data_IF_346817141394
#
_entry.id   IF_346817141394
#
_cell.length_a   1.000
_cell.length_b   1.000
_cell.length_c   1.000
_cell.angle_alpha   90.00
_cell.angle_beta   90.00
_cell.angle_gamma   90.00
#
_symmetry.space_group_name_H-M   'P 1'
#
loop_
_entity.id
_entity.type
_entity.pdbx_description
1 polymer ?
#
# COMPACT_ATOMS: atom_id res chain seq x y z
N UNK A 1 95.62 17.12 20.79
CA UNK A 1 95.37 16.16 19.71
C UNK A 1 94.61 14.95 20.40
N UNK A 2 93.46 15.53 20.33
CA UNK A 2 91.96 14.65 19.75
C UNK A 2 92.35 12.97 19.92
N UNK A 3 91.12 12.47 20.63
CA UNK A 3 89.36 12.56 20.30
C UNK A 3 88.72 11.69 21.36
N UNK A 4 87.36 12.48 22.23
CA UNK A 4 86.16 11.68 21.40
C UNK A 4 85.64 10.33 21.37
N UNK A 5 85.31 10.06 22.13
CA UNK A 5 83.78 9.10 22.13
C UNK A 5 82.71 9.89 22.83
N UNK A 6 81.38 10.18 21.83
CA UNK A 6 80.12 10.74 23.03
C UNK A 6 79.10 9.43 22.55
N UNK A 7 78.69 8.59 23.46
CA UNK A 7 77.56 7.81 23.33
C UNK A 7 76.26 8.13 23.34
N UNK A 8 75.74 8.52 22.57
CA UNK A 8 73.67 9.10 22.59
C UNK A 8 73.23 7.64 23.22
N UNK A 9 72.50 7.73 24.57
CA UNK A 9 71.31 6.87 24.73
C UNK A 9 70.15 7.78 24.16
N UNK A 10 69.81 6.86 23.50
CA UNK A 10 68.14 6.83 22.39
C UNK A 10 67.31 6.63 23.88
N UNK A 11 66.13 7.10 24.32
CA UNK A 11 65.29 7.24 24.80
C UNK A 11 64.00 6.69 24.47
N UNK A 12 63.69 5.67 24.00
CA UNK A 12 61.95 5.23 23.37
C UNK A 12 60.95 5.24 24.54
N UNK A 13 60.51 6.23 24.48
CA UNK A 13 58.99 6.51 25.04
C UNK A 13 57.88 5.36 24.22
N UNK A 14 57.46 4.34 25.32
CA UNK A 14 56.51 3.47 24.74
C UNK A 14 55.15 4.07 25.07
N UNK A 15 54.35 4.24 24.35
CA UNK A 15 53.07 4.81 24.11
C UNK A 15 52.03 3.99 24.67
N UNK A 16 51.83 3.64 25.93
CA UNK A 16 50.55 2.58 26.15
C UNK A 16 49.40 3.30 25.84
N UNK A 17 48.66 3.02 24.44
CA UNK A 17 47.48 3.60 23.88
C UNK A 17 46.30 2.60 24.59
N UNK A 18 45.40 3.26 26.00
CA UNK A 18 44.54 2.71 26.13
C UNK A 18 43.53 2.30 25.45
N UNK A 19 43.52 1.38 24.95
CA UNK A 19 42.26 1.05 23.98
C UNK A 19 40.60 1.29 24.26
N UNK A 20 40.08 1.93 24.42
CA UNK A 20 38.80 1.63 24.81
C UNK A 20 37.84 1.15 24.18
N UNK A 21 36.86 0.19 25.05
CA UNK A 21 36.23 -0.73 24.49
C UNK A 21 34.98 0.11 23.63
N UNK A 22 34.67 -0.41 22.15
CA UNK A 22 33.63 0.52 21.50
C UNK A 22 32.54 0.94 21.91
N UNK A 23 32.12 2.13 22.20
CA UNK A 23 30.93 2.38 22.91
C UNK A 23 29.67 1.46 22.32
N UNK A 24 29.34 0.65 23.34
CA UNK A 24 28.18 0.19 22.54
C UNK A 24 26.80 0.97 22.07
N UNK A 25 26.88 0.91 20.48
CA UNK A 25 25.83 1.12 19.72
C UNK A 25 24.53 1.19 20.71
N UNK A 26 23.85 2.37 21.01
CA UNK A 26 22.82 1.95 20.92
C UNK A 26 21.59 1.60 20.38
N UNK A 27 20.80 0.46 21.13
CA UNK A 27 19.68 0.01 20.05
C UNK A 27 18.88 0.97 19.72
N UNK A 28 18.61 0.77 18.34
CA UNK A 28 17.38 1.67 17.83
C UNK A 28 16.43 2.13 18.25
N UNK A 29 15.85 3.44 18.52
CA UNK A 29 15.22 3.77 18.72
C UNK A 29 13.69 3.24 18.51
N UNK A 30 12.99 2.70 19.14
CA UNK A 30 11.26 1.68 18.37
C UNK A 30 10.69 2.47 17.20
N UNK A 31 10.02 2.38 16.76
CA UNK A 31 9.16 3.04 15.64
C UNK A 31 7.54 3.41 16.48
N UNK A 32 7.72 4.59 16.75
CA UNK A 32 6.25 5.02 17.39
C UNK A 32 5.36 4.58 15.69
N UNK A 33 4.35 4.14 16.33
CA UNK A 33 2.90 3.76 15.64
C UNK A 33 1.36 4.40 16.16
N UNK A 34 0.78 5.61 15.95
CA UNK A 34 -0.71 5.50 15.80
C UNK A 34 -1.29 5.00 15.21
N UNK A 35 -1.62 4.30 15.64
CA UNK A 35 -3.43 3.62 15.17
C UNK A 35 -4.46 3.97 15.10
N UNK A 36 -5.34 4.75 13.74
CA UNK A 36 -6.43 5.42 13.99
C UNK A 36 -7.68 4.27 13.30
N UNK A 37 -8.41 3.66 14.10
CA UNK A 37 -9.42 2.31 13.49
C UNK A 37 -10.75 3.13 13.44
N UNK A 38 -11.16 4.33 13.64
CA UNK A 38 -12.68 5.21 13.70
C UNK A 38 -13.08 4.95 12.23
N UNK A 39 -14.66 4.21 12.94
CA UNK A 39 -15.21 4.10 11.65
C UNK A 39 -16.66 5.21 11.96
N UNK A 40 -16.53 6.24 11.06
CA UNK A 40 -17.56 7.14 10.93
C UNK A 40 -18.78 6.64 10.09
N UNK A 41 -18.27 6.02 8.92
CA UNK A 41 -19.48 5.03 8.22
C UNK A 41 -19.82 3.33 8.33
N UNK A 42 -19.42 2.89 7.44
CA UNK A 42 -19.70 1.46 7.99
C UNK A 42 -18.64 1.13 8.99
N UNK A 43 -18.95 -0.18 10.02
CA UNK A 43 -18.05 -0.47 11.14
C UNK A 43 -17.67 -1.59 10.67
N UNK A 44 -16.54 -2.29 10.49
CA UNK A 44 -16.39 -3.46 10.47
C UNK A 44 -16.08 -4.59 11.33
N UNK A 45 -15.83 -5.60 11.38
CA UNK A 45 -15.56 -6.26 12.43
C UNK A 45 -14.38 -6.02 12.94
N UNK A 46 -12.94 -6.10 12.74
CA UNK A 46 -11.81 -6.01 13.25
C UNK A 46 -11.56 -4.99 13.64
N UNK A 47 -12.39 -3.82 13.68
CA UNK A 47 -12.16 -2.41 14.48
C UNK A 47 -13.91 -2.04 15.21
N UNK A 48 -14.36 -2.91 15.68
CA UNK A 48 -15.31 -3.23 16.66
C UNK A 48 -15.04 -3.69 17.83
N UNK A 49 -14.98 -2.46 18.22
CA UNK A 49 -15.24 -3.32 20.00
C UNK A 49 -16.06 -4.15 20.47
N UNK A 50 -15.37 -4.70 21.81
CA UNK A 50 -16.41 -6.12 22.72
C UNK A 50 -17.44 -5.13 22.72
N UNK A 51 -18.72 -6.20 22.85
CA UNK A 51 -19.94 -5.71 23.42
C UNK A 51 -19.63 -5.43 24.79
N UNK A 52 -20.32 -4.46 25.70
CA UNK A 52 -19.90 -3.77 26.93
C UNK A 52 -18.86 -3.51 27.16
N UNK A 53 -17.61 -3.41 26.34
CA UNK A 53 -16.51 -2.99 26.70
C UNK A 53 -15.92 -1.85 25.98
N UNK A 54 -14.90 -0.88 26.55
CA UNK A 54 -14.49 0.12 25.92
C UNK A 54 -12.61 -0.56 25.62
N UNK A 55 -12.62 -1.90 26.00
CA UNK A 55 -11.75 -2.90 25.45
C UNK A 55 -11.13 -2.88 24.10
N UNK A 56 -9.99 -3.23 23.92
CA UNK A 56 -9.25 -2.90 22.51
C UNK A 56 -10.17 -4.15 21.48
N UNK A 57 -10.18 -3.71 20.38
CA UNK A 57 -10.52 -4.14 19.46
C UNK A 57 -10.07 -5.69 18.65
N UNK A 58 -10.03 -6.07 17.70
CA UNK A 58 -9.28 -7.20 17.61
C UNK A 58 -7.70 -6.77 16.64
N UNK A 59 -8.31 -5.91 15.83
CA UNK A 59 -7.14 -5.30 14.57
C UNK A 59 -5.82 -4.26 15.88
N UNK A 60 -6.89 -3.60 17.07
CA UNK A 60 -5.66 -2.66 18.16
C UNK A 60 -4.98 -3.82 18.61
N UNK A 61 -5.37 -5.43 19.10
CA UNK A 61 -4.53 -6.32 20.06
C UNK A 61 -3.99 -7.29 19.13
N UNK A 62 -4.47 -7.14 17.15
CA UNK A 62 -3.03 -7.62 16.57
C UNK A 62 -2.02 -6.91 16.44
N UNK A 63 -2.17 -5.63 16.00
CA UNK A 63 -1.21 -4.39 15.77
C UNK A 63 -0.26 -4.09 17.07
N UNK A 64 -1.08 -4.16 18.37
CA UNK A 64 -0.13 -3.90 19.86
C UNK A 64 1.27 -5.60 19.85
N UNK A 65 0.41 -6.41 19.30
CA UNK A 65 0.96 -8.09 19.30
C UNK A 65 2.13 -7.53 18.26
N UNK A 66 1.54 -7.50 16.89
CA UNK A 66 2.79 -7.30 16.56
C UNK A 66 3.74 -6.06 16.40
N UNK A 67 4.13 -5.22 16.95
CA UNK A 67 4.59 -3.96 17.09
C UNK A 67 5.71 -4.47 18.43
N UNK A 68 5.14 -5.16 19.68
CA UNK A 68 6.11 -5.97 20.74
C UNK A 68 6.85 -6.97 20.27
N UNK A 69 6.58 -7.61 18.98
CA UNK A 69 7.38 -8.62 18.27
C UNK A 69 8.88 -8.21 17.35
N UNK A 70 8.15 -7.16 17.05
CA UNK A 70 8.97 -6.35 15.58
C UNK A 70 9.93 -5.54 16.30
N UNK A 71 9.64 -4.53 17.03
CA UNK A 71 10.78 -3.59 17.80
C UNK A 71 9.85 -2.53 17.43
N UNK A 72 8.61 -2.11 17.36
CA UNK A 72 7.63 -0.92 17.74
C UNK A 72 6.36 -0.87 18.27
N UNK A 73 6.22 0.36 19.02
CA UNK A 73 5.49 0.26 19.93
C UNK A 73 3.60 0.91 18.96
N UNK A 74 2.74 0.65 19.70
CA UNK A 74 1.91 1.20 18.62
C UNK A 74 0.54 1.67 19.98
N UNK A 75 0.15 3.33 19.58
CA UNK A 75 -0.74 3.66 20.20
C UNK A 75 -2.26 3.74 19.34
N UNK A 76 -2.89 3.64 19.89
CA UNK A 76 -4.83 3.11 19.26
C UNK A 76 -5.66 4.04 19.74
N UNK A 77 -6.03 4.46 18.93
CA UNK A 77 -7.47 5.16 19.04
C UNK A 77 -8.61 5.27 18.12
N UNK A 78 -10.22 5.30 18.41
CA UNK A 78 -11.39 5.28 17.50
C UNK A 78 -11.51 7.18 17.73
N UNK A 79 -10.86 8.22 17.89
CA UNK A 79 -11.25 9.54 17.92
C UNK A 79 -9.94 10.38 17.30
N UNK A 80 -10.25 10.53 15.58
CA UNK A 80 -9.37 11.45 15.05
C UNK A 80 -9.27 12.67 15.22
N UNK A 81 -9.86 13.22 16.67
CA UNK A 81 -9.40 14.53 16.84
C UNK A 81 -8.40 14.28 17.71
N UNK A 82 -7.48 13.11 18.54
CA UNK A 82 -6.70 13.02 19.03
C UNK A 82 -5.48 13.54 17.95
N UNK A 83 -5.26 13.50 16.78
CA UNK A 83 -3.98 13.34 15.66
C UNK A 83 -4.30 15.07 15.52
N UNK A 84 -3.26 15.68 16.26
CA UNK A 84 -2.72 16.85 16.15
C UNK A 84 -1.36 17.62 15.90
N UNK A 85 -1.16 18.36 15.15
CA UNK A 85 0.52 18.60 15.10
C UNK A 85 1.30 18.53 16.11
N UNK A 86 0.87 18.58 17.38
CA UNK A 86 1.52 17.88 18.47
C UNK A 86 2.12 16.76 18.46
N UNK A 87 1.08 15.81 18.05
CA UNK A 87 0.73 14.30 18.02
C UNK A 87 2.12 13.74 17.26
N UNK A 88 2.11 14.86 16.14
CA UNK A 88 2.85 14.28 14.95
C UNK A 88 4.52 14.47 15.34
N UNK A 89 4.73 14.98 16.26
CA UNK A 89 6.05 15.30 17.08
C UNK A 89 6.60 13.66 17.40
N UNK A 90 5.56 13.11 17.87
CA UNK A 90 5.39 11.74 19.26
C UNK A 90 5.26 10.07 18.47
N UNK A 91 5.42 10.67 17.03
CA UNK A 91 5.17 9.27 16.05
C UNK A 91 5.89 9.24 14.87
N UNK A 92 6.46 8.72 14.12
CA UNK A 92 7.13 7.76 12.99
C UNK A 92 5.98 7.06 12.23
N UNK A 93 4.81 7.03 12.46
CA UNK A 93 4.24 6.19 11.59
C UNK A 93 2.67 6.50 11.70
N UNK A 94 1.88 7.07 10.91
CA UNK A 94 0.37 7.19 11.36
C UNK A 94 -0.13 5.99 10.36
N UNK A 95 -1.04 5.03 10.88
CA UNK A 95 -1.78 4.16 10.31
C UNK A 95 -3.37 3.90 10.43
N UNK A 96 -4.11 3.81 9.42
CA UNK A 96 -5.66 4.21 8.99
C UNK A 96 -6.10 2.81 9.10
N UNK A 97 -7.45 2.54 9.57
CA UNK A 97 -7.86 1.87 9.22
C UNK A 97 -9.51 2.02 9.66
N UNK A 98 -9.79 3.00 8.42
CA UNK A 98 -11.03 4.41 8.49
C UNK A 98 -11.99 3.79 8.02
N UNK A 99 -13.17 4.69 8.02
CA UNK A 99 -14.03 4.83 6.71
C UNK A 99 -15.17 6.20 7.80
N UNK A 100 -15.68 6.51 6.25
CA UNK A 100 -16.61 7.71 6.50
C UNK A 100 -16.02 9.18 6.26
N UNK A 101 -16.26 10.10 6.59
CA UNK A 101 -16.17 11.60 7.16
C UNK A 101 -15.41 11.68 8.54
N UNK A 102 -14.18 11.48 8.51
CA UNK A 102 -13.35 11.74 9.51
C UNK A 102 -13.45 13.23 10.31
N UNK A 103 -13.68 13.44 11.37
CA UNK A 103 -13.85 14.72 11.78
C UNK A 103 -12.39 15.30 12.10
N UNK A 104 -11.50 15.25 10.93
CA UNK A 104 -9.96 16.13 10.84
C UNK A 104 -10.03 17.75 10.04
N UNK A 105 -9.90 18.67 11.01
CA UNK A 105 -9.65 20.09 10.37
C UNK A 105 -8.60 19.98 9.29
N UNK A 106 -9.19 21.04 8.47
CA UNK A 106 -8.42 21.69 7.08
C UNK A 106 -6.75 21.49 7.45
N UNK A 107 -6.53 22.56 9.14
CA UNK A 107 -5.45 22.91 9.57
C UNK A 107 -4.37 21.25 10.06
N UNK A 108 -5.32 20.76 10.68
CA UNK A 108 -4.73 19.55 10.96
C UNK A 108 -4.03 18.36 9.60
N UNK A 109 -5.38 18.27 8.55
CA UNK A 109 -4.71 17.71 7.25
C UNK A 109 -3.23 18.43 7.08
N UNK A 110 -3.39 19.69 6.60
CA UNK A 110 -2.73 19.99 5.89
C UNK A 110 -1.36 19.75 6.52
N UNK A 111 -1.14 19.92 8.06
CA UNK A 111 0.04 19.45 9.01
C UNK A 111 0.62 17.99 8.46
N UNK A 112 -0.29 17.02 8.83
CA UNK A 112 -0.09 15.73 8.76
C UNK A 112 0.27 15.65 6.86
N UNK A 113 0.01 16.07 6.00
CA UNK A 113 0.63 16.38 4.81
C UNK A 113 2.16 16.62 5.06
N UNK A 114 2.20 17.73 5.36
CA UNK A 114 3.51 18.20 5.65
C UNK A 114 4.31 17.62 5.79
N UNK A 115 4.20 17.10 7.13
CA UNK A 115 4.98 16.32 7.91
C UNK A 115 5.06 14.76 7.63
N UNK A 116 4.49 14.01 6.61
CA UNK A 116 4.92 12.85 6.00
C UNK A 116 5.17 13.79 4.61
N UNK A 117 5.73 14.91 3.48
CA UNK A 117 6.30 15.10 2.44
C UNK A 117 7.55 15.61 2.98
N UNK A 118 7.60 15.87 4.29
CA UNK A 118 9.41 16.64 4.76
C UNK A 118 10.04 15.25 5.14
N UNK A 119 9.33 13.70 5.20
CA UNK A 119 10.08 12.49 5.48
C UNK A 119 10.17 12.17 6.88
N UNK A 120 9.70 12.63 7.84
CA UNK A 120 9.52 13.13 9.30
C UNK A 120 8.46 11.89 9.50
N UNK A 121 7.69 11.52 8.85
CA UNK A 121 6.44 10.53 8.87
C UNK A 121 5.91 9.45 8.11
N UNK A 122 5.72 8.22 8.40
CA UNK A 122 5.07 7.52 7.11
C UNK A 122 3.45 7.00 7.39
N UNK A 123 3.23 6.55 6.29
CA UNK A 123 1.32 6.07 6.43
C UNK A 123 1.50 5.09 5.98
N UNK A 124 0.81 4.08 6.65
CA UNK A 124 0.00 2.98 6.26
C UNK A 124 -1.91 3.24 6.48
N UNK A 125 -2.54 2.51 5.55
CA UNK A 125 -3.67 2.87 5.15
C UNK A 125 -4.12 0.74 5.27
N UNK A 126 -5.16 0.42 5.61
CA UNK A 126 -5.76 -0.76 5.78
C UNK A 126 -7.13 -0.96 5.27
N UNK A 127 -6.90 -1.67 4.51
CA UNK A 127 -8.59 -2.14 4.28
C UNK A 127 -9.61 -1.07 3.68
N UNK A 128 -10.24 -0.83 4.59
CA UNK A 128 -10.91 0.49 4.74
C UNK A 128 -10.59 1.83 4.63
N UNK A 129 -9.43 1.99 4.50
CA UNK A 129 -8.54 3.50 4.62
C UNK A 129 -9.10 4.14 3.17
N UNK A 130 -9.20 3.55 1.88
CA UNK A 130 -9.70 4.06 0.58
C UNK A 130 -11.23 4.63 0.82
N UNK A 131 -12.02 4.25 2.16
CA UNK A 131 -13.55 4.88 2.38
C UNK A 131 -13.72 5.71 3.01
N UNK A 132 -12.59 6.33 3.38
CA UNK A 132 -12.06 7.40 4.21
C UNK A 132 -12.18 8.71 3.47
N UNK A 133 -13.23 9.30 3.50
CA UNK A 133 -13.01 11.37 2.68
C UNK A 133 -13.49 11.97 4.24
N UNK A 134 -13.86 13.66 3.76
CA UNK A 134 -14.03 14.55 4.06
C UNK A 134 -14.00 15.72 3.31
N UNK A 135 -14.44 16.69 3.41
CA UNK A 135 -14.85 17.91 2.37
C UNK A 135 -13.74 18.83 3.06
N UNK A 136 -12.54 19.33 2.27
CA UNK A 136 -10.91 19.28 1.96
C UNK A 136 -10.88 20.37 1.20
N UNK A 137 -11.02 21.70 1.75
CA UNK A 137 -10.53 23.06 0.77
C UNK A 137 -9.15 23.88 1.37
N UNK A 138 -8.27 22.81 2.23
CA UNK A 138 -7.46 23.57 2.53
C UNK A 138 -5.99 23.66 1.05
N UNK A 139 -4.61 23.55 1.81
CA UNK A 139 -4.08 23.41 0.53
C UNK A 139 -3.22 21.99 0.33
N UNK A 140 -2.55 21.80 -0.90
CA UNK A 140 -2.48 20.27 -1.08
C UNK A 140 -3.34 19.42 -1.47
N UNK A 141 -3.57 18.57 -1.05
CA UNK A 141 -4.28 17.28 -1.73
C UNK A 141 -5.03 16.80 -0.97
N UNK A 142 -6.30 16.10 -1.20
CA UNK A 142 -7.24 15.75 -0.86
C UNK A 142 -7.06 14.56 -0.03
N UNK A 143 -7.23 13.92 0.93
CA UNK A 143 -7.32 12.18 1.07
C UNK A 143 -7.27 11.31 0.33
N UNK A 144 -8.16 11.34 -0.50
CA UNK A 144 -8.51 10.30 -1.90
C UNK A 144 -7.39 10.30 -2.17
N UNK A 145 -6.99 11.97 -2.99
CA UNK A 145 -6.10 11.79 -3.79
C UNK A 145 -4.77 11.42 -2.72
N UNK A 146 -4.38 11.94 -1.72
CA UNK A 146 -3.28 11.02 -1.13
C UNK A 146 -3.38 9.70 -0.64
N UNK A 147 -3.99 9.21 -0.88
CA UNK A 147 -4.18 7.89 -0.47
C UNK A 147 -4.10 6.97 -2.27
N UNK A 148 -4.41 7.67 -3.00
CA UNK A 148 -4.63 6.95 -4.49
C UNK A 148 -5.64 6.20 -4.66
N UNK A 149 -6.83 6.72 -4.26
CA UNK A 149 -8.36 5.78 -4.69
C UNK A 149 -9.35 6.28 -2.97
N UNK A 150 -10.12 6.07 -3.98
CA UNK A 150 -11.69 6.17 -3.52
C UNK A 150 -12.92 5.09 -3.70
N UNK A 151 -13.17 4.63 -2.45
CA UNK A 151 -14.02 3.51 -2.48
C UNK A 151 -14.97 3.86 -3.63
N UNK A 152 -15.11 2.57 -4.78
CA UNK A 152 -16.32 2.53 -5.71
C UNK A 152 -16.86 1.52 -6.02
N UNK A 153 -16.91 0.59 -4.66
CA UNK A 153 -17.75 -0.55 -4.54
C UNK A 153 -17.10 -1.57 -4.28
N UNK A 154 -17.19 -3.07 -3.72
CA UNK A 154 -17.03 -3.77 -4.01
C UNK A 154 -17.15 -5.25 -3.77
N UNK A 155 -17.28 -5.41 -5.04
CA UNK A 155 -17.74 -6.47 -6.21
C UNK A 155 -17.52 -8.28 -5.50
N UNK A 156 -16.51 -8.20 -4.89
CA UNK A 156 -15.74 -9.66 -4.11
C UNK A 156 -16.22 -8.89 -2.78
N UNK A 157 -17.23 -9.64 -2.05
CA UNK A 157 -17.90 -9.34 -0.21
C UNK A 157 -17.39 -10.44 0.19
N UNK A 158 -17.22 -9.86 1.51
CA UNK A 158 -16.49 -10.98 2.51
C UNK A 158 -16.40 -12.17 2.40
N UNK A 159 -15.14 -12.74 2.40
CA UNK A 159 -14.77 -14.50 2.22
C UNK A 159 -14.95 -15.04 0.92
N UNK A 160 -15.49 -13.52 -0.16
CA UNK A 160 -15.34 -14.49 -1.82
C UNK A 160 -14.02 -14.65 -1.96
N UNK A 161 -13.73 -15.68 -2.87
CA UNK A 161 -12.29 -16.66 -3.23
C UNK A 161 -11.60 -15.60 -4.22
N UNK A 162 -10.73 -15.22 -4.33
CA UNK A 162 -10.02 -14.42 -4.69
C UNK A 162 -8.81 -14.51 -5.27
N UNK A 163 -8.24 -15.16 -6.54
CA UNK A 163 -6.75 -14.89 -6.61
C UNK A 163 -6.20 -13.64 -6.75
N UNK A 164 -4.55 -13.69 -5.94
CA UNK A 164 -4.02 -12.55 -5.96
C UNK A 164 -2.80 -12.48 -6.63
N UNK A 165 -1.95 -11.79 -7.32
CA UNK A 165 -0.54 -12.21 -7.50
C UNK A 165 0.07 -10.85 -7.79
N UNK A 166 1.78 -10.93 -7.59
CA UNK A 166 2.32 -10.14 -6.94
C UNK A 166 2.77 -9.29 -8.39
N UNK A 167 3.03 -7.73 -8.27
CA UNK A 167 3.42 -6.97 -9.29
C UNK A 167 4.88 -6.19 -8.77
N UNK A 168 5.62 -5.98 -9.94
CA UNK A 168 6.76 -4.77 -9.60
C UNK A 168 7.87 -5.41 -8.70
N UNK A 169 8.27 -6.76 -8.82
CA UNK A 169 9.23 -7.58 -8.68
C UNK A 169 9.36 -8.36 -7.18
N UNK A 170 10.55 -8.20 -6.78
CA UNK A 170 10.57 -8.26 -5.25
C UNK A 170 10.90 -7.06 -4.53
N UNK A 171 10.04 -6.90 -3.70
CA UNK A 171 9.54 -5.71 -2.85
C UNK A 171 9.78 -6.13 -1.21
N UNK A 172 10.85 -5.96 -0.35
CA UNK A 172 10.37 -6.51 0.83
C UNK A 172 9.19 -6.57 1.73
N UNK A 173 8.34 -5.20 1.55
CA UNK A 173 6.95 -5.28 1.93
C UNK A 173 5.85 -6.04 1.09
N UNK A 174 6.70 -7.21 -0.10
CA UNK A 174 4.95 -7.80 -0.15
C UNK A 174 5.91 -9.76 -0.17
N UNK A 175 7.28 -9.59 0.09
CA UNK A 175 8.24 -11.10 0.66
C UNK A 175 7.43 -11.97 1.39
N UNK A 176 6.38 -11.72 2.10
CA UNK A 176 5.74 -12.78 2.98
C UNK A 176 4.43 -13.17 2.31
N UNK A 177 4.26 -12.90 0.92
CA UNK A 177 3.57 -13.74 -0.15
C UNK A 177 3.85 -14.69 -0.70
N UNK A 178 3.38 -15.49 -1.36
CA UNK A 178 3.83 -16.61 -2.96
C UNK A 178 3.29 -15.17 -3.48
N UNK A 179 4.27 -15.51 -4.87
CA UNK A 179 4.20 -14.74 -6.19
C UNK A 179 2.61 -14.65 -6.92
N UNK A 180 2.36 -16.01 -6.19
CA UNK A 180 0.64 -15.91 -6.50
C UNK A 180 0.02 -16.88 -5.96
N UNK A 181 -1.05 -16.24 -5.14
CA UNK A 181 -1.88 -16.98 -4.23
C UNK A 181 -3.40 -17.19 -3.87
N UNK A 182 -3.81 -18.02 -3.53
CA UNK A 182 -5.25 -18.01 -3.43
C UNK A 182 -5.61 -17.32 -2.13
N UNK A 183 -6.91 -16.87 -1.85
CA UNK A 183 -7.55 -16.05 -0.71
C UNK A 183 -9.17 -16.21 -0.50
N UNK A 184 -9.19 -15.51 0.35
CA UNK A 184 -10.96 -15.28 0.65
C UNK A 184 -11.20 -14.29 1.41
N UNK A 185 -11.44 -13.16 0.67
CA UNK A 185 -11.79 -11.94 1.01
C UNK A 185 -12.41 -10.46 0.72
N UNK A 186 -13.33 -9.40 1.34
CA UNK A 186 -13.33 -8.58 0.81
C UNK A 186 -12.61 -7.51 0.28
N UNK A 187 -13.04 -7.11 -1.44
CA UNK A 187 -12.28 -6.52 -2.02
C UNK A 187 -12.85 -5.09 -2.73
N UNK A 188 -11.87 -4.16 -2.41
CA UNK A 188 -12.63 -2.90 -2.68
C UNK A 188 -12.13 -2.21 -4.38
N UNK A 189 -12.96 -1.73 -5.53
CA UNK A 189 -12.44 -1.15 -6.21
C UNK A 189 -12.26 0.62 -6.10
N UNK A 190 -11.80 0.93 -7.04
CA UNK A 190 -11.63 2.44 -6.65
C UNK A 190 -12.09 3.49 -7.86
N UNK A 191 -12.75 4.74 -7.31
CA UNK A 191 -12.66 5.96 -8.52
C UNK A 191 -10.93 6.47 -7.83
N UNK A 192 -10.71 7.72 -8.96
CA UNK A 192 -9.71 8.48 -8.74
C UNK A 192 -8.46 8.15 -7.77
N UNK A 193 -7.99 7.21 -9.39
CA UNK A 193 -6.93 6.29 -8.74
C UNK A 193 -5.65 6.57 -10.09
N UNK A 194 -4.82 7.34 -9.86
CA UNK A 194 -3.41 7.53 -10.91
C UNK A 194 -2.48 6.60 -11.01
N UNK A 195 -2.57 5.89 -11.54
CA UNK A 195 -1.25 4.86 -11.74
C UNK A 195 -0.02 5.50 -11.85
N UNK A 196 -0.01 6.95 -12.43
CA UNK A 196 1.43 7.27 -12.60
C UNK A 196 1.98 7.89 -10.88
N UNK A 197 1.21 7.79 -9.75
CA UNK A 197 1.34 8.14 -8.62
C UNK A 197 2.08 6.96 -7.64
N UNK A 198 1.51 5.53 -8.08
CA UNK A 198 1.85 4.29 -7.51
C UNK A 198 2.13 3.50 -7.98
N UNK A 199 3.60 2.85 -6.83
CA UNK A 199 3.93 1.86 -7.56
C UNK A 199 3.50 0.65 -6.66
N UNK A 200 2.37 -0.61 -7.80
CA UNK A 200 1.44 -1.93 -7.32
C UNK A 200 2.23 -2.82 -6.62
N UNK A 201 1.98 -3.45 -5.78
CA UNK A 201 2.75 -4.69 -5.78
C UNK A 201 1.71 -5.42 -5.67
N UNK A 202 0.66 -5.49 -5.98
CA UNK A 202 -0.38 -7.19 -5.75
C UNK A 202 -1.47 -6.54 -6.34
N UNK A 203 -1.90 -7.06 -7.59
CA UNK A 203 -3.17 -7.30 -7.75
C UNK A 203 -4.29 -8.13 -7.97
N UNK A 204 -5.68 -7.84 -8.42
CA UNK A 204 -6.52 -9.50 -8.85
C UNK A 204 -6.14 -10.14 -9.55
N UNK A 205 -6.23 -11.18 -10.32
CA UNK A 205 -5.53 -12.07 -11.08
C UNK A 205 -7.13 -12.61 -11.45
N UNK A 206 -7.64 -12.65 -12.57
CA UNK A 206 -9.25 -12.99 -12.69
C UNK A 206 -8.78 -14.15 -14.10
N UNK A 207 -7.81 -14.46 -14.23
CA UNK A 207 -7.90 -15.70 -15.06
C UNK A 207 -8.22 -17.03 -14.72
N UNK A 208 -8.63 -17.22 -13.35
CA UNK A 208 -9.43 -18.29 -12.94
C UNK A 208 -9.88 -17.85 -11.33
N UNK A 209 -10.73 -16.59 -11.74
CA UNK A 209 -11.81 -16.35 -10.67
C UNK A 209 -13.14 -16.14 -11.12
N UNK A 210 -14.30 -16.58 -10.84
CA UNK A 210 -15.33 -16.66 -11.49
C UNK A 210 -15.97 -15.29 -11.40
N UNK A 211 -15.81 -14.23 -10.11
CA UNK A 211 -16.58 -12.63 -10.79
C UNK A 211 -15.01 -12.08 -11.38
N UNK A 212 -15.13 -11.43 -12.37
CA UNK A 212 -14.05 -10.80 -13.12
C UNK A 212 -15.18 -9.35 -13.11
N UNK A 213 -14.02 -8.65 -13.37
CA UNK A 213 -14.37 -6.91 -14.16
C UNK A 213 -13.04 -7.12 -15.31
N UNK A 214 -13.59 -6.12 -16.53
CA UNK A 214 -12.52 -5.54 -17.78
C UNK A 214 -12.10 -5.03 -17.39
N UNK A 215 -11.28 -4.35 -15.67
CA UNK A 215 -10.38 -3.26 -15.64
C UNK A 215 -10.10 -3.91 -14.61
N UNK A 216 -8.50 -3.14 -14.57
CA UNK A 216 -7.64 -3.44 -12.95
C UNK A 216 -7.76 -3.30 -12.41
N UNK A 217 -7.69 -3.98 -11.02
CA UNK A 217 -8.17 -3.73 -9.37
C UNK A 217 -7.09 -4.02 -8.74
N UNK A 218 -6.27 -2.67 -8.37
CA UNK A 218 -4.66 -3.34 -7.51
C UNK A 218 -5.59 -3.89 -5.64
N UNK A 219 -4.96 -4.31 -5.39
CA UNK A 219 -4.91 -4.86 -3.61
C UNK A 219 -3.59 -4.36 -2.65
N UNK A 220 -2.22 -3.81 -3.20
CA UNK A 220 -1.02 -3.52 -2.37
C UNK A 220 -0.45 -2.13 -3.36
N UNK A 221 -0.67 -1.33 -2.79
CA UNK A 221 0.32 -0.01 -3.28
C UNK A 221 1.26 0.81 -2.27
N UNK A 222 2.70 1.06 -3.10
CA UNK A 222 3.59 1.97 -2.41
C UNK A 222 3.19 3.53 -2.71
N UNK A 223 3.77 4.35 -2.45
CA UNK A 223 3.49 6.00 -3.12
C UNK A 223 4.91 6.54 -2.52
N UNK A 224 5.12 7.58 -2.61
CA UNK A 224 5.96 8.74 -2.65
C UNK A 224 5.42 10.02 -2.31
N UNK A 225 5.82 10.58 -1.05
CA UNK A 225 5.31 11.88 -1.08
C UNK A 225 6.53 12.87 -0.82
N UNK A 226 6.71 13.66 -1.24
CA UNK A 226 7.81 14.38 -1.18
C UNK A 226 9.22 13.31 -0.48
N UNK A 227 9.42 12.97 0.64
CA UNK A 227 10.48 12.00 0.87
C UNK A 227 9.91 11.35 2.04
N UNK A 228 8.21 11.56 2.28
CA UNK A 228 8.06 10.38 3.13
C UNK A 228 7.13 8.90 2.24
N UNK A 229 7.00 8.52 2.89
CA UNK A 229 6.40 7.19 2.29
C UNK A 229 5.02 6.63 2.67
N UNK A 230 3.58 6.21 1.46
CA UNK A 230 2.41 5.72 1.83
C UNK A 230 2.45 4.49 1.31
N UNK A 231 1.87 3.32 2.16
CA UNK A 231 2.02 2.18 2.00
C UNK A 231 -0.05 2.13 2.09
N UNK A 232 -0.22 1.01 1.44
CA UNK A 232 -1.72 0.69 1.29
C UNK A 232 -2.19 -0.84 0.80
N UNK A 233 -2.54 -1.75 1.31
CA UNK A 233 -3.38 -2.80 1.17
C UNK A 233 -4.60 -2.60 1.43
N UNK A 234 -5.33 -3.26 0.23
CA UNK A 234 -6.43 -3.21 0.67
C UNK A 234 -7.34 -4.98 1.50
N UNK A 235 -6.32 -5.69 1.86
CA UNK A 235 -7.05 -7.03 2.73
C UNK A 235 -6.70 -6.40 4.35
N UNK A 236 -7.42 -6.75 4.63
CA UNK A 236 -7.80 -7.07 6.14
C UNK A 236 -9.30 -7.08 7.00
N UNK A 237 -10.37 -6.96 6.28
CA UNK A 237 -11.94 -7.32 6.19
C UNK A 237 -12.03 -8.50 6.80
N UNK A 238 -11.84 -9.27 6.80
CA UNK A 238 -12.10 -10.74 7.36
C UNK A 238 -10.89 -10.95 8.78
N UNK A 239 -11.66 -10.94 10.14
CA UNK A 239 -11.22 -11.69 11.38
C UNK A 239 -9.59 -12.55 10.93
N UNK A 240 -9.91 -13.77 10.38
CA UNK A 240 -8.95 -13.82 9.65
C UNK A 240 -7.66 -14.07 9.00
N UNK A 241 -7.75 -12.39 8.34
CA UNK A 241 -6.27 -11.69 7.48
C UNK A 241 -5.74 -11.55 8.69
N UNK A 242 -6.09 -11.29 10.16
CA UNK A 242 -5.30 -10.17 11.49
C UNK A 242 -4.80 -11.67 11.83
N UNK A 243 -5.41 -12.28 11.95
CA UNK A 243 -4.30 -14.19 12.34
C UNK A 243 -3.12 -14.55 11.01
N UNK A 244 -3.19 -14.23 9.71
CA UNK A 244 -2.52 -14.72 9.02
C UNK A 244 -0.85 -14.24 8.87
N UNK A 245 -0.14 -14.81 8.87
CA UNK A 245 1.21 -14.55 9.37
C UNK A 245 2.11 -13.46 8.35
N UNK A 246 1.78 -14.14 7.04
CA UNK A 246 1.79 -13.62 5.66
C UNK A 246 1.46 -11.76 6.13
N UNK A 247 0.14 -12.03 6.30
CA UNK A 247 -0.23 -10.08 6.36
C UNK A 247 0.17 -9.85 7.48
N UNK A 248 0.64 -10.15 8.89
CA UNK A 248 0.69 -9.51 9.55
C UNK A 248 2.35 -9.17 9.49
N UNK A 249 3.23 -10.43 8.67
CA UNK A 249 4.91 -9.90 7.93
C UNK A 249 4.71 -8.70 7.63
N UNK A 250 3.93 -8.53 6.54
CA UNK A 250 3.37 -7.61 5.55
C UNK A 250 3.40 -6.11 6.38
N UNK A 251 2.38 -6.22 6.88
CA UNK A 251 2.46 -5.41 7.97
C UNK A 251 3.67 -4.44 9.08
N UNK A 252 4.49 -5.50 9.36
CA UNK A 252 5.85 -5.09 9.84
C UNK A 252 6.33 -4.46 8.87
N UNK A 253 6.84 -5.40 7.51
CA UNK A 253 7.67 -4.90 6.51
C UNK A 253 7.23 -3.10 6.01
N UNK A 254 5.63 -2.98 6.22
CA UNK A 254 5.26 -1.53 5.74
C UNK A 254 5.40 -0.55 6.92
N UNK A 255 5.70 -0.68 8.03
CA UNK A 255 5.70 0.14 8.92
C UNK A 255 6.96 0.54 9.16
N UNK A 256 8.26 -0.81 9.00
CA UNK A 256 9.20 -0.38 8.88
C UNK A 256 9.65 0.44 7.27
N UNK A 257 9.05 0.35 6.72
CA UNK A 257 9.66 1.08 5.36
C UNK A 257 8.99 2.30 5.14
N UNK A 258 7.48 2.75 5.88
CA UNK A 258 7.38 3.82 5.18
C UNK A 258 7.96 4.78 6.81
N UNK A 259 8.40 4.49 7.91
CA UNK A 259 9.37 4.93 8.83
C UNK A 259 10.95 5.04 8.57
N UNK A 260 10.76 4.44 7.50
CA UNK A 260 12.73 4.47 6.55
C UNK A 260 13.58 4.10 7.28
N UNK A 261 13.18 2.41 7.90
CA UNK A 261 13.86 1.83 8.47
C UNK A 261 14.07 0.45 7.68
N UNK A 262 13.56 -0.31 6.57
CA UNK A 262 13.84 -0.46 5.39
C UNK A 262 13.80 -0.32 4.21
N UNK A 263 14.42 -1.01 3.66
CA UNK A 263 14.58 -0.18 2.14
C UNK A 263 13.47 -0.67 1.00
N UNK A 264 12.99 -0.33 0.07
CA UNK A 264 11.97 -0.65 -0.80
C UNK A 264 12.21 0.17 -1.52
N UNK A 265 11.11 0.31 -2.92
CA UNK A 265 10.96 1.18 -3.69
C UNK A 265 9.25 1.26 -3.90
N UNK A 266 8.99 3.17 -3.93
CA UNK A 266 8.08 3.82 -4.09
C UNK A 266 7.55 4.20 -5.69
N UNK A 267 8.77 4.03 -6.50
CA UNK A 267 8.68 4.22 -8.34
C UNK A 267 7.67 3.56 -8.87
N UNK A 268 6.23 4.63 -9.18
CA UNK A 268 5.18 4.11 -10.24
C UNK A 268 5.49 3.19 -11.49
N UNK A 269 5.15 1.96 -11.75
CA UNK A 269 4.79 1.02 -12.16
C UNK A 269 3.51 1.33 -13.49
N UNK A 270 3.55 1.94 -14.07
CA UNK A 270 2.49 2.38 -14.69
C UNK A 270 2.30 1.63 -16.01
N UNK A 271 3.35 1.21 -16.78
CA UNK A 271 3.44 0.68 -18.04
C UNK A 271 2.92 -0.93 -17.46
N UNK A 272 3.15 -1.44 -16.50
CA UNK A 272 2.81 -2.82 -15.87
C UNK A 272 2.02 -3.35 -15.47
N UNK A 273 1.10 -1.87 -14.72
CA UNK A 273 -0.28 -1.60 -14.63
C UNK A 273 -0.99 -2.06 -15.50
N UNK A 274 -0.47 -1.14 -17.17
CA UNK A 274 -1.49 -1.19 -17.90
C UNK A 274 -1.17 -2.22 -18.23
N UNK A 275 -0.10 -3.45 -18.76
CA UNK A 275 -0.19 -4.38 -18.98
C UNK A 275 -1.21 -5.21 -18.26
N UNK A 276 -1.73 -5.15 -17.06
CA UNK A 276 -2.01 -5.90 -16.28
C UNK A 276 -3.92 -5.58 -16.65
N UNK A 277 -4.37 -4.47 -16.27
CA UNK A 277 -5.42 -3.90 -17.14
C UNK A 277 -6.00 -4.82 -18.83
N UNK A 278 -4.85 -4.81 -19.52
CA UNK A 278 -5.63 -5.59 -20.50
C UNK A 278 -5.66 -6.83 -19.99
N UNK A 279 -4.76 -7.50 -19.27
CA UNK A 279 -4.95 -8.77 -19.08
C UNK A 279 -6.27 -9.01 -18.30
N UNK A 280 -6.55 -8.07 -17.46
CA UNK A 280 -8.04 -7.91 -17.01
C UNK A 280 -9.57 -8.15 -17.91
N UNK A 281 -9.36 -7.33 -18.65
CA UNK A 281 -9.96 -7.05 -20.39
C UNK A 281 -10.22 -8.23 -20.83
N UNK A 282 -8.72 -9.55 -21.42
CA UNK A 282 -8.94 -10.40 -21.75
C UNK A 282 -9.41 -11.51 -21.18
N UNK A 283 -9.18 -11.64 -19.97
CA UNK A 283 -9.60 -12.77 -18.82
C UNK A 283 -10.99 -12.79 -18.51
N UNK A 284 -11.37 -11.47 -18.77
CA UNK A 284 -13.40 -11.04 -18.88
C UNK A 284 -13.89 -11.71 -20.03
N UNK A 285 -13.27 -11.78 -21.08
CA UNK A 285 -13.62 -12.29 -22.38
C UNK A 285 -13.92 -13.61 -22.15
N UNK A 286 -13.20 -14.69 -21.40
CA UNK A 286 -13.50 -15.98 -20.99
C UNK A 286 -12.41 -16.78 -21.64
N UNK A 287 -11.69 -15.81 -22.26
CA UNK A 287 -10.75 -16.89 -22.69
C UNK A 287 -9.45 -17.70 -21.92
N UNK A 288 -8.88 -18.72 -22.50
CA UNK A 288 -8.36 -19.24 -21.61
C UNK A 288 -6.63 -18.61 -21.01
N UNK A 289 -6.11 -19.03 -19.69
CA UNK A 289 -5.20 -18.01 -19.42
C UNK A 289 -3.88 -18.22 -20.37
N UNK A 290 -3.40 -19.60 -20.59
CA UNK A 290 -2.50 -19.62 -21.83
C UNK A 290 -2.26 -18.25 -22.91
N UNK A 291 -3.44 -18.17 -23.62
CA UNK A 291 -4.05 -17.54 -24.71
C UNK A 291 -3.95 -15.91 -23.93
N UNK A 292 -4.12 -15.69 -22.63
CA UNK A 292 -4.01 -14.57 -22.32
C UNK A 292 -2.83 -13.85 -21.85
N UNK A 293 -1.80 -14.89 -21.71
CA UNK A 293 -0.35 -14.81 -21.61
C UNK A 293 0.53 -14.35 -22.69
N UNK A 294 -0.01 -15.70 -23.58
CA UNK A 294 0.79 -15.41 -24.95
C UNK A 294 0.24 -13.80 -25.75
N UNK A 295 -0.63 -13.52 -25.64
CA UNK A 295 -1.18 -11.99 -26.18
C UNK A 295 -0.79 -11.30 -25.27
N UNK A 296 -0.35 -10.96 -24.31
CA UNK A 296 0.75 -10.10 -23.18
C UNK A 296 1.58 -10.14 -23.62
N UNK A 297 2.57 -11.55 -23.72
CA UNK A 297 3.59 -11.57 -24.39
C UNK A 297 4.35 -10.30 -25.10
N UNK A 298 2.95 -10.45 -25.91
CA UNK A 298 3.17 -10.05 -27.50
C UNK A 298 2.86 -7.94 -27.58
N UNK A 299 1.75 -7.68 -26.37
CA UNK A 299 1.55 -6.41 -25.86
C UNK A 299 2.36 -5.59 -25.03
N UNK A 300 3.51 -6.72 -24.11
CA UNK A 300 4.39 -5.98 -23.51
C UNK A 300 5.44 -5.60 -24.66
N UNK A 301 5.75 -5.77 -25.61
CA UNK A 301 6.61 -5.04 -26.52
C UNK A 301 5.96 -3.94 -27.38
N UNK A 302 4.70 -3.24 -27.19
CA UNK A 302 4.03 -2.43 -27.58
C UNK A 302 4.57 -1.05 -26.78
N UNK A 303 4.57 -0.01 -27.77
CA UNK A 303 4.62 2.06 -27.26
C UNK A 303 4.10 1.91 -25.95
N UNK A 304 4.78 2.26 -24.75
CA UNK A 304 4.14 2.77 -23.16
C UNK A 304 3.41 3.89 -24.10
N UNK A 305 3.41 4.62 -24.74
CA UNK A 305 1.84 5.31 -25.24
C UNK A 305 0.54 4.61 -25.20
N UNK A 306 0.76 4.11 -26.36
CA UNK A 306 -0.59 2.85 -26.44
C UNK A 306 -1.07 2.28 -25.40
N UNK A 307 -0.01 1.46 -24.76
CA UNK A 307 -0.61 0.94 -23.63
C UNK A 307 -1.06 1.48 -22.67
N UNK A 308 -0.23 2.93 -22.15
CA UNK A 308 -1.60 3.35 -21.43
C UNK A 308 -2.54 3.98 -21.25
N UNK A 309 -2.79 4.42 -23.11
CA UNK A 309 -4.35 4.40 -23.77
C UNK A 309 -5.09 3.57 -23.05
N UNK A 310 -4.80 2.35 -23.60
CA UNK A 310 -5.60 1.35 -23.79
C UNK A 310 -6.07 0.59 -22.46
N UNK A 311 -5.18 0.98 -21.70
CA UNK A 311 -5.57 0.58 -20.22
C UNK A 311 -6.35 1.82 -19.40
N UNK A 312 -6.28 3.08 -19.79
CA UNK A 312 -7.05 4.47 -19.51
C UNK A 312 -8.57 4.24 -20.01
N UNK A 313 -8.76 3.91 -21.66
CA UNK A 313 -9.94 2.92 -21.83
C UNK A 313 -10.53 1.78 -21.29
N UNK A 314 -9.56 1.05 -20.70
CA UNK A 314 -10.24 -0.13 -19.70
C UNK A 314 -10.91 0.27 -18.59
N UNK A 315 -10.28 1.21 -18.41
CA UNK A 315 -10.91 2.22 -16.57
C UNK A 315 -12.31 2.80 -16.82
N UNK A 316 -12.34 3.58 -18.10
CA UNK A 316 -13.27 4.02 -18.67
C UNK A 316 -14.26 3.34 -18.86
N UNK A 317 -14.57 1.90 -18.83
CA UNK A 317 -15.64 1.50 -18.42
C UNK A 317 -16.46 1.06 -17.21
N UNK A 318 -15.39 1.54 -16.04
CA UNK A 318 -16.58 1.57 -14.74
C UNK A 318 -17.33 2.24 -14.53
N UNK A 319 -17.65 3.51 -14.75
CA UNK A 319 -18.64 4.17 -14.82
C UNK A 319 -19.79 3.84 -15.68
N UNK A 320 -20.01 2.87 -16.49
CA UNK A 320 -20.75 2.48 -17.88
C UNK A 320 -21.42 1.00 -17.31
N UNK A 321 -20.74 0.72 -15.98
CA UNK A 321 -20.57 -0.69 -15.58
C UNK A 321 -22.54 -0.48 -15.33
N UNK A 322 -23.62 -1.82 -14.86
CA UNK A 322 -24.68 -1.59 -14.55
C UNK A 322 -24.59 -1.62 -13.28
N UNK A 323 -25.15 -0.87 -12.79
CA UNK A 323 -25.45 -0.31 -11.37
C UNK A 323 -26.46 -1.49 -10.93
N UNK A 324 -27.29 -2.05 -11.56
CA UNK A 324 -28.33 -2.76 -10.69
C UNK A 324 -28.18 -4.27 -12.09
N UNK A 325 -28.36 -5.25 -11.77
CA UNK A 325 -28.83 -6.68 -12.15
C UNK A 325 -29.64 -6.13 -13.66
N UNK A 326 -30.39 -5.33 -13.75
CA UNK A 326 -32.08 -5.14 -14.73
C UNK A 326 -31.93 -3.79 -15.47
N UNK A 327 -30.30 -3.44 -14.92
CA UNK A 327 -30.06 -1.74 -16.15
C UNK A 327 -29.50 -2.53 -17.30
N UNK A 328 -29.54 -1.55 -18.12
CA UNK A 328 -29.37 -1.90 -19.53
C UNK A 328 -27.84 -1.80 -19.98
N UNK A 329 -27.12 -2.82 -20.15
CA UNK A 329 -25.76 -3.41 -20.51
C UNK A 329 -25.46 -2.93 -21.78
N UNK A 330 -26.45 -2.38 -22.70
CA UNK A 330 -25.41 -2.05 -24.34
C UNK A 330 -24.60 -0.76 -23.88
N UNK A 331 -24.72 0.14 -23.15
CA UNK A 331 -23.42 1.27 -23.38
C UNK A 331 -22.05 0.60 -22.90
N UNK A 332 -22.09 -0.23 -21.80
CA UNK A 332 -20.95 -0.95 -21.28
C UNK A 332 -20.48 -1.88 -22.67
N UNK A 333 -21.83 -2.75 -23.41
CA UNK A 333 -21.04 -3.70 -24.32
C UNK A 333 -20.53 -3.42 -24.90
N UNK A 334 -20.99 -2.19 -25.74
CA UNK A 334 -20.66 -1.49 -26.65
C UNK A 334 -19.17 -0.74 -26.33
N UNK A 335 -19.22 -0.48 -25.60
CA UNK A 335 -17.81 0.24 -25.06
C UNK A 335 -16.51 -0.82 -24.90
N UNK A 336 -17.09 -1.85 -24.09
CA UNK A 336 -15.98 -3.15 -23.68
C UNK A 336 -15.60 -3.55 -25.05
N UNK A 337 -16.20 -3.96 -26.09
CA UNK A 337 -16.52 -4.66 -27.23
C UNK A 337 -14.92 -3.73 -28.19
N UNK A 338 -15.08 -3.10 -27.95
CA UNK A 338 -14.57 -1.41 -28.93
C UNK A 338 -12.87 -1.55 -27.97
N UNK A 339 -12.95 -1.54 -27.10
CA UNK A 339 -11.36 -1.79 -26.49
C UNK A 339 -11.10 -3.44 -26.34
N UNK A 340 -11.62 -4.40 -26.50
CA UNK A 340 -11.43 -5.77 -26.55
C UNK A 340 -11.00 -5.87 -27.87
N UNK A 341 -11.38 -5.50 -29.22
CA UNK A 341 -11.41 -5.60 -30.23
C UNK A 341 -9.58 -4.88 -30.64
N UNK A 342 -9.63 -3.86 -31.09
CA UNK A 342 -8.25 -3.32 -30.44
C UNK A 342 -7.30 -3.79 -29.97
N UNK A 343 -7.30 -4.34 -28.28
CA UNK A 343 -6.36 -5.32 -27.54
C UNK A 343 -5.89 -6.28 -28.37
N UNK A 344 -6.96 -7.06 -29.07
CA UNK A 344 -6.56 -8.07 -29.30
C UNK A 344 -5.81 -8.02 -30.77
N UNK A 345 -6.45 -7.16 -32.08
CA UNK A 345 -5.94 -6.53 -33.30
C UNK A 345 -4.64 -6.43 -33.34
N UNK A 346 -3.98 -5.64 -31.73
CA UNK A 346 -2.97 -5.31 -31.67
C UNK A 346 -1.72 -6.23 -31.42
N UNK A 347 -2.41 -7.56 -30.45
CA UNK A 347 -1.67 -8.50 -30.25
C UNK A 347 -1.82 -10.11 -31.02
N UNK A 348 -2.09 -9.95 -32.05
CA UNK A 348 -2.62 -10.72 -33.57
C UNK A 348 -0.69 -10.36 -34.20
N UNK A 349 -0.83 -9.09 -34.54
CA UNK A 349 0.90 -9.16 -34.81
C UNK A 349 1.75 -9.49 -33.96
#
# INVERSE_FOLDING_TARGET
MARLLTFIAAVTALCLATLAPPAAEAAPARIRVLYLDQSVGWRHAPVTRPKNSNGPTQSELALAEIGAKSGFTVESTQDARTITPEKLKDIDVLAFYTTGELPIPAETWAAIQKWIESGKGGFVGLHSATDTHWDYTGPGQTYTAFINGKFAGHPWTQGTPITVQALGGKDPVNTAWPARFAYAEEIYQYSDYDPTKVRVLQALDFTDMALKRPWFVPITWTRQIGRGRVFFTNLGHTPSTWDDPRYRAQIVEAVRWTAHRAPGAAKPNPDEQALWALRSLLAYDGRPKAEVEARLAKLAKADSAWLRDAAARTAALRPLWPAKPDSDKAPFEAAYKAVLADVVAKSDG
#
